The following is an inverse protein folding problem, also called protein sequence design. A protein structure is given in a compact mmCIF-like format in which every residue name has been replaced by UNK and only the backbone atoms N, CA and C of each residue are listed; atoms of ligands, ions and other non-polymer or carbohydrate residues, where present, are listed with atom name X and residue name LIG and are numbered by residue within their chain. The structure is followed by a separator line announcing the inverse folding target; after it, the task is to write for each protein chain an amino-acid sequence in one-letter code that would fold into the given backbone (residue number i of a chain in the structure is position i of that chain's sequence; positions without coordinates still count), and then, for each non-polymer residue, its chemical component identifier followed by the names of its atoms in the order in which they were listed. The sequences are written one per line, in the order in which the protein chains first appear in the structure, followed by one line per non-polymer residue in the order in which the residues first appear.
data_IF_796000368992
#
_entry.id   IF_796000368992
#
_cell.length_a   1.000
_cell.length_b   1.000
_cell.length_c   1.000
_cell.angle_alpha   90.00
_cell.angle_beta   90.00
_cell.angle_gamma   90.00
#
_symmetry.space_group_name_H-M   'P 1'
#
loop_
_entity.id
_entity.type
_entity.pdbx_description
1 polymer ?
#
# COMPACT_ATOMS: atom_id res chain seq x y z
N UNK A 1 -9.34 6.18 83.15
CA UNK A 1 -10.01 6.90 83.99
C UNK A 1 -8.64 7.99 84.75
N UNK A 2 -8.99 9.08 84.66
CA UNK A 2 -7.98 10.45 84.89
C UNK A 2 -7.77 11.39 83.49
N UNK A 3 -8.57 12.25 83.01
CA UNK A 3 -8.79 13.56 83.49
C UNK A 3 -7.30 14.23 82.87
N UNK A 4 -7.44 15.12 82.34
CA UNK A 4 -8.53 16.61 81.99
C UNK A 4 -7.43 17.40 81.16
N UNK A 5 -7.91 18.02 80.62
CA UNK A 5 -8.47 19.69 80.01
C UNK A 5 -8.25 19.89 78.97
N UNK A 6 -9.22 20.55 78.64
CA UNK A 6 -9.24 21.74 77.02
C UNK A 6 -8.37 22.64 77.52
N UNK A 7 -8.23 23.76 76.48
CA UNK A 7 -7.98 24.78 76.69
C UNK A 7 -8.80 25.54 74.84
N UNK A 8 -9.46 26.88 74.89
CA UNK A 8 -10.24 27.08 73.89
C UNK A 8 -9.48 28.39 73.46
N UNK A 9 -8.88 28.94 72.33
CA UNK A 9 -9.34 30.31 71.32
C UNK A 9 -8.63 30.14 70.04
N UNK A 10 -9.71 30.53 69.35
CA UNK A 10 -10.22 31.96 68.80
C UNK A 10 -9.12 32.85 67.72
N UNK A 11 -10.11 32.43 66.40
CA UNK A 11 -9.62 34.30 65.93
C UNK A 11 -8.13 34.26 65.23
N UNK A 12 -7.81 34.70 64.04
CA UNK A 12 -8.40 35.66 62.98
C UNK A 12 -7.75 35.32 61.54
N UNK A 13 -8.92 35.49 60.61
CA UNK A 13 -8.90 35.89 58.70
C UNK A 13 -7.94 36.94 58.61
N UNK A 14 -6.78 36.38 57.75
CA UNK A 14 -6.29 37.40 57.32
C UNK A 14 -6.15 36.96 55.25
N UNK A 15 -7.09 37.94 54.73
CA UNK A 15 -7.28 37.77 53.40
C UNK A 15 -5.87 38.49 52.85
N UNK A 16 -5.50 37.82 51.45
CA UNK A 16 -4.84 38.10 50.56
C UNK A 16 -4.77 37.72 49.22
N UNK A 17 -5.51 38.80 48.00
CA UNK A 17 -5.78 38.02 47.08
C UNK A 17 -4.51 39.24 46.61
N UNK A 18 -3.19 38.59 45.72
CA UNK A 18 -2.65 39.06 44.41
C UNK A 18 -2.15 38.23 43.18
N UNK A 19 -2.65 38.24 42.08
CA UNK A 19 -1.65 37.80 40.65
C UNK A 19 -0.69 36.92 41.07
N UNK A 20 -0.66 36.08 39.94
CA UNK A 20 0.58 35.30 39.34
C UNK A 20 0.87 33.91 39.39
N UNK A 21 1.19 33.90 37.69
CA UNK A 21 1.84 32.81 36.97
C UNK A 21 0.59 30.84 36.80
N UNK A 22 -0.32 31.17 36.00
CA UNK A 22 -0.05 29.61 35.46
C UNK A 22 1.08 29.46 34.77
N UNK A 23 1.79 28.64 35.41
CA UNK A 23 2.55 28.24 34.70
C UNK A 23 1.93 26.80 34.52
N UNK A 24 1.51 27.19 32.93
CA UNK A 24 1.08 25.56 32.49
C UNK A 24 1.96 24.45 32.19
N UNK A 25 1.85 23.54 33.16
CA UNK A 25 2.40 22.18 32.93
C UNK A 25 1.88 21.17 32.08
N UNK A 26 1.99 22.07 31.20
CA UNK A 26 1.91 21.01 29.17
C UNK A 26 2.70 20.05 30.17
N UNK A 27 2.13 18.76 30.08
CA UNK A 27 2.50 17.54 30.79
C UNK A 27 3.30 16.87 29.39
N UNK A 28 4.43 16.52 30.04
CA UNK A 28 5.38 15.76 28.98
C UNK A 28 4.72 14.25 28.73
N UNK A 29 3.52 14.17 28.83
CA UNK A 29 2.51 12.77 28.50
C UNK A 29 1.94 12.73 26.94
N UNK A 30 2.29 14.00 26.63
CA UNK A 30 0.88 14.06 25.22
C UNK A 30 2.09 13.97 23.90
N UNK A 31 3.24 13.46 24.38
CA UNK A 31 4.20 12.28 22.89
C UNK A 31 4.35 10.73 23.01
N UNK A 32 2.77 10.48 23.54
CA UNK A 32 2.55 9.01 23.39
C UNK A 32 1.73 8.84 22.08
N UNK A 33 2.30 8.36 20.97
CA UNK A 33 1.87 7.48 19.95
C UNK A 33 0.69 8.05 18.78
N UNK A 34 1.07 8.73 18.04
CA UNK A 34 0.34 8.99 16.93
C UNK A 34 0.60 7.40 15.97
N UNK A 35 -0.36 7.39 15.98
CA UNK A 35 -0.29 5.87 15.13
C UNK A 35 0.59 6.00 14.06
N UNK A 36 1.51 4.84 13.34
CA UNK A 36 2.41 4.89 11.97
C UNK A 36 1.05 5.25 11.08
N UNK A 37 1.23 6.53 10.27
CA UNK A 37 1.05 7.21 9.12
C UNK A 37 2.02 6.80 7.89
N UNK A 38 0.94 5.88 6.93
CA UNK A 38 1.66 5.42 5.66
C UNK A 38 1.40 6.69 4.87
N UNK A 39 2.56 7.42 4.51
CA UNK A 39 2.81 7.97 3.42
C UNK A 39 3.11 7.87 1.90
N UNK A 40 2.16 8.06 1.11
CA UNK A 40 2.16 7.69 -0.66
C UNK A 40 2.91 8.56 -0.99
N UNK A 41 3.58 9.00 -2.23
CA UNK A 41 3.91 9.94 -3.30
C UNK A 41 3.66 9.62 -4.26
N UNK A 42 3.28 10.47 -5.71
CA UNK A 42 3.55 9.81 -7.08
C UNK A 42 5.05 9.69 -7.20
N UNK A 43 4.99 8.51 -7.88
CA UNK A 43 6.39 7.89 -8.48
C UNK A 43 6.93 8.68 -9.29
N UNK A 44 6.39 9.78 -10.13
CA UNK A 44 7.29 10.15 -11.00
C UNK A 44 7.66 12.02 -9.91
N UNK A 45 7.41 12.08 -8.83
CA UNK A 45 7.73 13.25 -8.13
C UNK A 45 8.94 12.81 -7.39
N UNK A 46 9.10 12.01 -6.65
CA UNK A 46 9.76 11.13 -5.35
C UNK A 46 10.92 10.42 -6.56
N UNK A 47 11.06 10.40 -7.23
CA UNK A 47 12.23 9.27 -7.81
C UNK A 47 13.06 10.45 -9.16
N UNK A 48 14.19 10.32 -8.63
CA UNK A 48 14.80 10.61 -9.92
C UNK A 48 14.32 9.79 -11.45
N UNK A 49 14.41 10.04 -12.53
CA UNK A 49 14.09 9.98 -13.77
C UNK A 49 13.97 8.71 -14.34
N UNK A 50 14.70 7.66 -13.39
CA UNK A 50 15.12 6.63 -13.22
C UNK A 50 14.66 5.56 -11.56
N UNK A 51 13.57 6.17 -11.08
CA UNK A 51 13.34 4.92 -9.77
C UNK A 51 12.13 3.93 -9.69
N UNK A 52 12.21 2.45 -8.90
CA UNK A 52 11.44 1.24 -8.33
C UNK A 52 11.53 0.10 -9.22
N UNK A 53 11.90 -0.58 -8.22
CA UNK A 53 12.63 -1.90 -8.65
C UNK A 53 12.35 -3.17 -8.58
N UNK A 54 12.21 -3.83 -9.63
CA UNK A 54 12.02 -5.00 -9.92
C UNK A 54 13.24 -5.76 -9.83
N UNK A 55 13.22 -7.26 -9.56
CA UNK A 55 14.63 -8.18 -9.61
C UNK A 55 14.79 -8.56 -11.13
N UNK A 56 16.08 -8.41 -11.32
CA UNK A 56 16.22 -8.80 -12.89
C UNK A 56 15.08 -8.04 -13.85
N UNK A 57 14.60 -7.03 -13.46
CA UNK A 57 13.83 -5.86 -14.44
C UNK A 57 14.36 -5.00 -15.34
N UNK A 58 14.20 -4.59 -16.93
CA UNK A 58 14.63 -3.39 -17.59
C UNK A 58 14.18 -2.52 -16.95
N UNK A 59 14.99 -1.16 -17.19
CA UNK A 59 15.08 -0.06 -16.18
C UNK A 59 13.82 1.01 -17.30
N UNK A 60 12.96 1.39 -16.97
CA UNK A 60 12.04 2.57 -17.31
C UNK A 60 11.76 3.83 -16.82
N UNK A 61 11.15 5.27 -17.21
CA UNK A 61 10.95 6.12 -16.80
C UNK A 61 9.88 6.51 -15.40
N UNK A 62 10.09 6.53 -14.44
CA UNK A 62 8.78 6.66 -13.83
C UNK A 62 7.63 7.82 -14.13
N UNK A 63 7.88 8.81 -14.95
CA UNK A 63 7.02 9.70 -16.04
C UNK A 63 6.19 9.16 -16.84
N UNK A 64 6.43 7.92 -17.17
CA UNK A 64 5.73 7.33 -18.44
C UNK A 64 4.83 6.50 -17.40
N UNK A 65 4.64 6.29 -15.91
CA UNK A 65 3.66 5.59 -14.99
C UNK A 65 3.21 6.75 -14.11
N UNK A 66 2.66 7.28 -14.80
CA UNK A 66 2.08 8.91 -13.71
C UNK A 66 1.11 8.40 -12.63
N UNK A 67 0.46 7.36 -12.64
CA UNK A 67 -0.54 6.40 -11.61
C UNK A 67 0.37 5.86 -10.81
N UNK A 68 1.32 5.21 -10.83
CA UNK A 68 1.83 4.17 -9.80
C UNK A 68 2.18 5.58 -8.47
N UNK A 69 2.42 5.43 -7.18
CA UNK A 69 2.63 5.95 -6.37
C UNK A 69 3.39 5.01 -5.38
N UNK A 70 4.22 5.53 -4.46
CA UNK A 70 5.16 5.00 -3.76
C UNK A 70 4.69 5.09 -2.02
N UNK A 71 4.29 4.12 -1.59
CA UNK A 71 4.29 4.21 -0.04
C UNK A 71 5.49 3.89 1.13
N UNK A 72 6.73 4.78 1.49
CA UNK A 72 7.64 5.20 2.78
C UNK A 72 7.02 4.98 3.89
N UNK A 73 7.36 3.53 4.73
CA UNK A 73 7.10 4.07 6.30
C UNK A 73 8.07 4.13 6.99
N UNK A 74 7.59 5.46 7.31
CA UNK A 74 8.60 6.62 8.71
C UNK A 74 8.80 5.16 9.74
N UNK A 75 10.59 5.14 9.74
CA UNK A 75 10.21 4.14 10.99
C UNK A 75 10.61 5.14 12.07
N UNK A 76 10.08 5.21 13.12
CA UNK A 76 9.75 6.14 14.17
C UNK A 76 10.91 5.74 15.09
N UNK A 77 12.11 4.83 14.76
CA UNK A 77 12.95 4.40 16.06
C UNK A 77 14.23 4.08 15.32
N UNK A 78 14.60 4.74 14.31
CA UNK A 78 16.02 5.15 14.01
C UNK A 78 16.87 3.97 13.32
N UNK A 79 16.45 2.85 13.22
CA UNK A 79 17.88 1.53 13.37
C UNK A 79 17.48 0.68 12.30
N UNK A 80 16.10 0.10 11.52
CA UNK A 80 16.54 -0.31 10.30
C UNK A 80 14.86 -1.08 9.50
N UNK A 81 15.72 -0.59 7.81
CA UNK A 81 14.57 -1.28 6.82
C UNK A 81 13.65 -0.15 6.67
N UNK A 82 13.39 0.77 5.78
CA UNK A 82 12.20 1.08 5.59
C UNK A 82 11.92 0.28 4.96
N UNK A 83 10.37 -0.42 5.55
CA UNK A 83 9.89 -1.13 4.39
C UNK A 83 8.75 -0.12 3.47
N UNK A 84 8.73 -0.34 2.45
CA UNK A 84 7.99 0.30 1.30
C UNK A 84 7.15 -0.30 0.40
N UNK A 85 6.19 0.55 0.15
CA UNK A 85 5.18 -0.37 -0.85
C UNK A 85 4.76 0.26 -1.89
N UNK A 86 4.31 -0.30 -3.03
CA UNK A 86 3.89 0.38 -4.29
C UNK A 86 2.43 0.19 -4.60
N UNK A 87 1.80 1.49 -5.17
CA UNK A 87 0.37 1.70 -5.53
C UNK A 87 -0.30 1.81 -6.87
N UNK A 88 -1.52 1.69 -7.08
CA UNK A 88 -1.60 2.34 -8.28
C UNK A 88 -3.06 3.42 -7.93
N UNK A 89 -2.92 4.43 -8.51
CA UNK A 89 -3.99 5.29 -8.69
C UNK A 89 -5.20 4.76 -10.30
N UNK A 90 -6.19 4.04 -9.56
CA UNK A 90 -7.27 4.12 -10.64
C UNK A 90 -8.12 4.79 -10.74
N UNK A 91 -7.91 5.86 -10.29
CA UNK A 91 -8.57 7.42 -10.48
C UNK A 91 -8.47 8.49 -9.94
N UNK A 92 -9.47 9.52 -10.03
CA UNK A 92 -8.48 10.82 -9.44
C UNK A 92 -8.90 10.62 -7.88
N UNK A 93 -9.58 9.84 -6.98
CA UNK A 93 -9.85 9.62 -6.06
C UNK A 93 -9.96 8.50 -5.14
N UNK A 94 -9.30 6.78 -5.90
CA UNK A 94 -9.29 5.77 -5.89
C UNK A 94 -7.88 5.47 -6.05
N UNK A 95 -7.59 4.83 -5.08
CA UNK A 95 -6.24 3.92 -5.12
C UNK A 95 -6.37 2.29 -4.85
N UNK A 96 -5.35 1.82 -5.57
CA UNK A 96 -5.30 0.02 -5.35
C UNK A 96 -4.14 0.02 -4.88
N UNK A 97 -4.26 -0.74 -3.84
CA UNK A 97 -2.53 -1.41 -2.98
C UNK A 97 -2.93 -3.07 -2.52
N UNK A 98 -2.03 -3.19 -2.26
CA UNK A 98 -2.02 -4.41 -1.43
C UNK A 98 -2.80 -4.02 0.45
N UNK A 99 -3.22 -5.30 0.83
CA UNK A 99 -3.78 -4.89 1.97
C UNK A 99 -2.67 -5.14 3.17
N UNK A 100 -1.58 -5.90 3.26
CA UNK A 100 -0.76 -5.81 3.96
C UNK A 100 -0.22 -4.65 4.01
N UNK A 101 -0.01 -3.75 2.72
CA UNK A 101 1.03 -2.32 3.13
C UNK A 101 0.23 -1.71 4.01
N UNK A 102 -1.32 -1.49 4.57
CA UNK A 102 -2.08 -0.64 5.28
C UNK A 102 -2.66 -1.19 6.46
N UNK A 103 -1.83 -2.55 6.49
CA UNK A 103 -2.47 -3.40 7.82
C UNK A 103 -1.79 -3.62 9.10
N UNK A 104 -2.40 -2.88 10.30
CA UNK A 104 -1.74 -2.72 11.52
C UNK A 104 -0.49 -3.71 11.99
N UNK A 105 -0.65 -4.65 11.50
CA UNK A 105 -0.06 -5.93 12.04
C UNK A 105 -0.55 -5.91 13.68
N UNK A 106 -1.95 -5.80 13.79
CA UNK A 106 -2.55 -6.35 14.89
C UNK A 106 -4.11 -7.05 14.54
N UNK A 107 -4.50 -8.34 15.48
CA UNK A 107 -5.59 -8.65 14.99
C UNK A 107 -7.35 -7.63 15.18
N UNK A 108 -8.03 -8.18 13.80
CA UNK A 108 -9.03 -7.06 13.94
C UNK A 108 -8.90 -5.71 14.10
N UNK A 109 -7.74 -5.22 13.67
CA UNK A 109 -7.19 -3.71 13.47
C UNK A 109 -7.57 -3.16 12.25
N UNK A 110 -7.85 -1.90 12.83
CA UNK A 110 -8.36 -0.67 11.52
C UNK A 110 -6.97 -0.99 10.61
N UNK A 111 -7.33 -0.59 8.77
CA UNK A 111 -5.93 -0.44 8.62
C UNK A 111 -5.43 1.31 9.00
N UNK A 112 -4.26 1.46 8.70
CA UNK A 112 -3.12 2.22 9.38
C UNK A 112 -3.77 3.70 8.87
N UNK A 113 -3.64 4.59 9.13
CA UNK A 113 -3.60 6.26 8.33
C UNK A 113 -3.25 6.03 7.75
N UNK A 114 -3.12 6.63 6.20
CA UNK A 114 -2.23 6.88 5.30
C UNK A 114 -2.91 8.13 4.84
N UNK A 115 -1.84 8.68 3.66
CA UNK A 115 -1.74 10.13 2.83
C UNK A 115 -1.21 9.56 1.71
N UNK A 116 -1.69 10.99 1.07
CA UNK A 116 -0.86 11.12 -0.71
C UNK A 116 -0.33 12.16 -0.01
N UNK A 117 0.96 12.72 -0.88
CA UNK A 117 1.98 14.00 -0.98
C UNK A 117 1.86 13.63 -2.28
N UNK A 118 1.49 14.97 -2.47
CA UNK A 118 1.44 15.69 -4.09
C UNK A 118 1.45 16.60 -4.36
N UNK A 119 2.77 17.51 -5.12
CA UNK A 119 3.42 18.46 -4.76
C UNK A 119 3.65 19.02 -3.58
N UNK A 120 3.12 19.92 -2.86
CA UNK A 120 2.80 20.49 -1.62
C UNK A 120 1.64 20.21 -0.95
N UNK A 121 1.11 19.18 -1.09
CA UNK A 121 -0.62 19.22 -0.75
C UNK A 121 -0.60 17.63 -0.36
N UNK A 122 -0.88 17.20 0.74
CA UNK A 122 -0.93 15.93 1.89
C UNK A 122 -2.53 15.60 2.00
N UNK A 123 -2.89 14.97 0.96
CA UNK A 123 -4.50 14.36 1.02
C UNK A 123 -4.66 12.60 1.91
N UNK A 124 -6.02 12.86 2.49
CA UNK A 124 -5.72 12.20 3.55
C UNK A 124 -6.29 11.09 2.62
N UNK A 125 -5.65 9.58 2.95
CA UNK A 125 -6.08 8.61 2.59
C UNK A 125 -6.97 7.90 3.92
N UNK A 126 -8.22 6.92 3.20
CA UNK A 126 -8.83 6.65 4.16
C UNK A 126 -9.27 4.81 3.50
N UNK A 127 -8.57 4.04 3.50
CA UNK A 127 -8.37 2.78 3.06
C UNK A 127 -9.24 1.86 3.56
N UNK A 128 -9.77 0.72 3.19
CA UNK A 128 -10.31 -0.95 3.22
C UNK A 128 -9.40 -1.96 3.04
N UNK A 129 -9.24 -2.60 3.94
CA UNK A 129 -8.92 -3.85 3.35
C UNK A 129 -9.98 -4.80 3.59
N UNK A 130 -9.50 -5.64 2.08
CA UNK A 130 -10.73 -7.02 1.86
C UNK A 130 -10.91 -7.99 3.17
N UNK A 131 -12.37 -8.12 3.85
CA UNK A 131 -12.60 -8.80 5.14
C UNK A 131 -12.11 -9.88 4.69
N UNK A 132 -11.71 -10.89 3.86
CA UNK A 132 -11.33 -12.12 4.31
C UNK A 132 -9.42 -12.08 4.50
N UNK A 133 -9.15 -11.23 4.28
CA UNK A 133 -7.46 -10.74 4.66
C UNK A 133 -7.21 -10.66 6.23
N UNK A 134 -8.40 -9.71 6.32
CA UNK A 134 -8.25 -9.42 8.23
C UNK A 134 -8.77 -10.69 9.44
N UNK A 135 -9.32 -11.40 8.90
CA UNK A 135 -10.15 -12.56 9.33
C UNK A 135 -8.89 -13.54 9.25
N UNK A 136 -7.87 -13.89 8.73
CA UNK A 136 -7.05 -15.07 8.77
C UNK A 136 -5.96 -14.23 9.48
N UNK A 137 -5.25 -15.00 10.41
CA UNK A 137 -4.01 -15.12 11.76
C UNK A 137 -2.93 -14.11 10.85
N UNK A 138 -2.10 -13.26 11.94
CA UNK A 138 -1.08 -12.55 11.69
C UNK A 138 0.18 -13.68 11.28
N UNK A 139 1.10 -13.75 10.20
CA UNK A 139 1.50 -14.25 9.58
C UNK A 139 3.02 -13.78 9.53
N UNK A 140 3.00 -13.07 10.38
CA UNK A 140 4.73 -12.38 10.53
C UNK A 140 4.77 -11.36 9.60
N UNK A 141 6.19 -11.75 8.83
CA UNK A 141 6.06 -10.60 7.34
C UNK A 141 5.24 -11.00 5.86
N UNK A 142 3.89 -12.06 6.47
CA UNK A 142 4.04 -12.52 5.24
C UNK A 142 2.15 -11.87 5.12
N UNK A 143 1.90 -12.25 4.10
CA UNK A 143 0.41 -11.76 3.96
C UNK A 143 -0.16 -12.40 4.94
N UNK A 144 -1.38 -12.21 5.40
CA UNK A 144 -2.48 -13.27 5.93
C UNK A 144 -3.28 -13.69 4.98
N UNK A 145 -3.61 -13.37 3.93
CA UNK A 145 -4.19 -14.19 3.47
C UNK A 145 -4.03 -13.84 1.82
N UNK A 146 -4.55 -14.70 0.50
CA UNK A 146 -4.36 -14.43 -0.81
C UNK A 146 -5.63 -12.93 -0.97
N UNK A 147 -6.56 -12.43 -0.53
CA UNK A 147 -7.29 -11.74 -0.48
C UNK A 147 -6.37 -10.52 -0.17
N UNK A 148 -5.44 -10.14 -0.36
CA UNK A 148 -4.28 -9.37 -0.18
C UNK A 148 -4.29 -7.70 -0.91
N UNK A 149 -6.03 -7.58 -0.82
CA UNK A 149 -6.20 -6.29 -1.73
C UNK A 149 -6.69 -5.07 -0.79
N UNK A 150 -6.07 -3.94 -0.71
CA UNK A 150 -6.65 -2.83 -0.26
C UNK A 150 -7.00 -1.64 -0.91
N UNK A 151 -8.37 -1.00 -1.10
CA UNK A 151 -9.25 -0.42 -1.66
C UNK A 151 -8.60 1.60 -1.02
N UNK A 152 -8.47 2.73 -1.29
CA UNK A 152 -8.56 3.83 -0.21
C UNK A 152 -9.01 5.11 -1.00
N UNK A 153 -9.70 5.40 -0.29
CA UNK A 153 -9.87 6.90 -1.23
C UNK A 153 -9.17 7.86 -0.72
N UNK A 154 -8.89 9.02 -1.48
CA UNK A 154 -8.63 9.86 -1.50
C UNK A 154 -9.85 11.13 -1.31
N UNK A 155 -9.34 11.61 0.10
CA UNK A 155 -10.07 13.00 0.75
C UNK A 155 -9.40 14.01 0.40
N UNK A 156 -9.81 14.91 -1.04
CA UNK A 156 -9.55 16.12 -1.20
C UNK A 156 -10.30 17.32 -0.67
N UNK A 157 -11.26 16.83 -0.29
CA UNK A 157 -12.18 17.64 0.67
C UNK A 157 -12.53 19.00 -0.71
N UNK A 158 -13.19 18.45 -1.66
CA UNK A 158 -13.61 18.92 -2.52
C UNK A 158 -12.52 19.67 -3.83
N UNK A 159 -12.10 19.88 -2.95
CA UNK A 159 -10.77 20.83 -3.77
C UNK A 159 -9.68 19.91 -4.46
N UNK A 160 -9.59 19.13 -5.72
CA UNK A 160 -8.96 18.18 -6.30
C UNK A 160 -7.62 18.94 -6.77
N UNK A 161 -6.57 18.76 -6.65
CA UNK A 161 -5.22 19.09 -6.86
C UNK A 161 -5.18 18.81 -8.80
N UNK A 162 -4.41 20.25 -9.02
CA UNK A 162 -4.41 20.14 -10.80
C UNK A 162 -3.49 18.77 -11.55
N UNK A 163 -2.56 18.05 -10.92
CA UNK A 163 -1.84 16.75 -11.30
C UNK A 163 -2.91 15.92 -11.40
N UNK A 164 -4.18 15.76 -10.12
CA UNK A 164 -5.08 14.57 -10.34
C UNK A 164 -6.04 14.68 -11.70
N UNK A 165 -6.33 16.11 -11.80
CA UNK A 165 -7.64 16.27 -12.53
C UNK A 165 -6.85 15.83 -14.17
N UNK A 166 -5.68 16.28 -14.35
CA UNK A 166 -5.13 16.08 -15.89
C UNK A 166 -4.56 14.70 -16.22
N UNK A 167 -3.56 13.68 -15.03
CA UNK A 167 -3.28 12.50 -15.54
C UNK A 167 -4.19 11.93 -15.77
N UNK A 168 -3.66 10.56 -16.53
CA UNK A 168 -4.63 9.29 -16.55
C UNK A 168 -4.07 8.24 -16.04
N UNK A 169 -5.16 7.65 -15.48
CA UNK A 169 -5.80 6.58 -14.55
C UNK A 169 -5.29 4.90 -15.17
N UNK A 170 -4.59 3.98 -14.10
CA UNK A 170 -4.50 2.76 -14.80
C UNK A 170 -6.01 2.21 -14.62
N UNK A 171 -6.30 1.28 -15.05
CA UNK A 171 -7.68 0.40 -15.71
C UNK A 171 -7.47 -0.77 -15.29
N UNK A 172 -7.76 -1.11 -13.96
CA UNK A 172 -8.37 -2.59 -13.22
C UNK A 172 -8.85 -3.16 -14.71
N UNK A 173 -8.58 -4.54 -15.01
CA UNK A 173 -9.39 -5.71 -15.66
C UNK A 173 -9.88 -6.58 -14.42
N UNK A 174 -11.11 -6.40 -13.79
CA UNK A 174 -11.44 -7.37 -13.02
C UNK A 174 -12.31 -8.25 -13.64
N UNK A 175 -12.40 -8.90 -15.05
CA UNK A 175 -12.91 -9.87 -15.79
C UNK A 175 -12.02 -10.37 -16.25
N UNK A 176 -10.93 -10.16 -16.64
CA UNK A 176 -10.08 -10.85 -17.08
C UNK A 176 -9.37 -12.09 -16.17
N UNK A 177 -10.06 -13.41 -16.24
CA UNK A 177 -9.31 -14.14 -15.71
C UNK A 177 -7.92 -14.84 -16.14
N UNK A 178 -6.51 -14.77 -15.21
CA UNK A 178 -5.62 -14.85 -15.19
C UNK A 178 -5.27 -16.55 -15.32
N UNK A 179 -4.70 -17.03 -16.91
CA UNK A 179 -4.81 -18.41 -16.97
C UNK A 179 -3.51 -18.42 -16.90
N UNK A 180 -2.93 -20.12 -16.98
CA UNK A 180 -1.46 -20.74 -17.00
C UNK A 180 -1.48 -20.68 -18.71
N UNK A 181 0.00 -20.26 -18.18
CA UNK A 181 0.51 -19.42 -19.51
C UNK A 181 -0.04 -17.80 -20.38
N UNK A 182 -0.42 -17.30 -19.20
CA UNK A 182 -0.82 -15.72 -19.52
C UNK A 182 -0.10 -14.98 -19.25
N UNK A 183 1.00 -13.95 -20.31
CA UNK A 183 1.57 -13.54 -20.47
C UNK A 183 1.21 -11.55 -19.65
N UNK A 184 2.48 -11.45 -18.82
CA UNK A 184 2.12 -9.83 -18.13
C UNK A 184 3.54 -9.37 -17.96
N UNK A 185 2.92 -8.49 -17.48
CA UNK A 185 4.09 -7.46 -16.77
C UNK A 185 4.39 -7.17 -15.50
N UNK A 186 5.25 -7.75 -14.63
CA UNK A 186 5.28 -7.03 -13.19
C UNK A 186 6.02 -5.94 -13.29
N UNK A 187 5.84 -4.74 -12.38
CA UNK A 187 6.56 -3.84 -11.66
C UNK A 187 6.83 -3.28 -10.21
N UNK A 188 7.62 -3.36 -9.91
CA UNK A 188 7.82 -2.65 -8.78
C UNK A 188 8.82 -2.08 -7.99
N UNK A 189 8.95 -1.50 -7.22
CA UNK A 189 9.91 -0.49 -6.46
C UNK A 189 11.41 -0.97 -5.37
N UNK A 190 11.29 -2.51 -5.27
CA UNK A 190 12.08 -3.09 -4.41
C UNK A 190 13.17 -3.04 -4.58
N UNK A 191 13.96 -4.42 -5.01
CA UNK A 191 15.70 -4.99 -4.80
C UNK A 191 16.36 -4.73 -6.32
N UNK A 192 17.62 -3.94 -6.34
CA UNK A 192 18.39 -4.53 -7.66
C UNK A 192 18.62 -6.14 -7.66
N UNK A 193 18.74 -7.02 -6.67
CA UNK A 193 19.35 -8.18 -7.30
C UNK A 193 18.54 -9.16 -5.89
N UNK A 194 18.21 -9.83 -6.24
CA UNK A 194 17.92 -10.75 -5.23
C UNK A 194 18.28 -12.49 -5.33
N UNK A 195 18.80 -12.89 -4.08
CA UNK A 195 19.39 -14.04 -3.76
C UNK A 195 18.68 -15.18 -2.92
N UNK A 196 19.18 -16.23 -2.67
CA UNK A 196 18.78 -17.36 -1.70
C UNK A 196 19.77 -17.52 -0.81
N UNK A 197 19.38 -17.03 0.15
CA UNK A 197 20.00 -17.33 1.64
C UNK A 197 19.53 -18.29 1.72
N UNK A 198 20.18 -18.89 2.70
CA UNK A 198 19.15 -20.55 3.75
C UNK A 198 17.81 -20.59 2.76
N UNK A 199 17.48 -20.83 2.07
CA UNK A 199 15.83 -21.16 1.41
C UNK A 199 15.64 -19.70 1.35
N UNK A 200 15.63 -18.86 2.11
CA UNK A 200 15.02 -17.28 2.23
C UNK A 200 15.54 -16.35 1.03
N UNK A 201 14.51 -15.39 0.27
CA UNK A 201 14.87 -14.44 -0.51
C UNK A 201 15.38 -13.13 0.16
N UNK A 202 16.45 -13.05 -0.03
CA UNK A 202 17.34 -11.90 0.79
C UNK A 202 17.51 -10.83 -0.31
N UNK A 203 17.01 -9.42 -0.48
CA UNK A 203 17.06 -8.60 -1.05
C UNK A 203 18.16 -8.03 -1.53
N UNK A 204 19.38 -7.47 -1.95
CA UNK A 204 20.24 -7.11 -2.07
C UNK A 204 19.86 -5.90 -1.87
N UNK A 205 21.01 -4.92 -2.76
CA UNK A 205 21.39 -3.34 -2.70
C UNK A 205 19.84 -2.95 -3.81
N UNK A 206 19.27 -1.63 -3.02
CA UNK A 206 18.50 -0.87 -3.41
C UNK A 206 19.11 0.06 -4.39
N UNK A 207 19.37 0.48 -5.64
CA UNK A 207 19.58 1.11 -6.34
C UNK A 207 18.45 2.52 -7.14
N UNK A 208 17.23 2.28 -6.70
CA UNK A 208 16.62 2.91 -6.74
C UNK A 208 16.26 3.47 -8.06
N UNK A 209 16.01 2.40 -8.74
CA UNK A 209 15.72 2.18 -10.49
C UNK A 209 14.32 1.59 -10.75
N UNK A 210 13.09 2.39 -11.58
CA UNK A 210 12.42 1.62 -12.06
C UNK A 210 12.07 0.65 -13.00
N UNK A 211 11.46 -0.52 -13.01
CA UNK A 211 12.02 -1.80 -13.68
C UNK A 211 10.71 -2.25 -13.55
N UNK A 212 10.45 -2.96 -14.78
CA UNK A 212 9.09 -4.33 -15.45
C UNK A 212 10.10 -5.22 -16.28
N UNK A 213 9.27 -6.26 -15.85
CA UNK A 213 9.81 -7.15 -16.41
C UNK A 213 8.86 -8.12 -16.79
N UNK A 214 8.98 -9.03 -17.83
CA UNK A 214 7.99 -9.54 -18.41
C UNK A 214 7.99 -11.03 -17.80
N UNK A 215 6.29 -12.09 -17.11
CA UNK A 215 6.65 -12.87 -16.47
C UNK A 215 5.01 -13.60 -17.18
N UNK A 216 5.28 -14.93 -17.33
CA UNK A 216 4.41 -15.68 -17.14
C UNK A 216 3.50 -16.68 -16.04
N UNK A 217 2.16 -16.51 -15.86
CA UNK A 217 1.59 -17.35 -14.89
C UNK A 217 2.00 -18.58 -14.34
N UNK A 218 2.24 -18.96 -13.73
CA UNK A 218 2.20 -20.70 -13.47
C UNK A 218 1.30 -21.31 -13.00
N UNK A 219 0.74 -20.51 -12.35
CA UNK A 219 -0.48 -21.00 -11.32
C UNK A 219 -1.61 -19.99 -11.17
N UNK A 220 -2.55 -20.65 -11.82
CA UNK A 220 -3.71 -19.58 -11.83
C UNK A 220 -4.73 -18.99 -10.31
N UNK A 221 -5.31 -18.31 -10.17
CA UNK A 221 -5.91 -18.15 -8.89
C UNK A 221 -7.30 -19.63 -8.93
N UNK A 222 -7.21 -19.60 -7.56
CA UNK A 222 -8.07 -21.53 -6.89
C UNK A 222 -6.85 -22.19 -7.26
N UNK A 223 -5.62 -22.48 -7.65
CA UNK A 223 -5.16 -23.72 -7.95
C UNK A 223 -4.39 -23.86 -6.46
N UNK A 224 -4.53 -23.00 -5.89
CA UNK A 224 -3.44 -23.35 -4.66
C UNK A 224 -4.33 -23.56 -3.19
N UNK A 225 -4.37 -24.34 -2.90
CA UNK A 225 -5.20 -24.28 -1.36
C UNK A 225 -5.28 -23.24 -0.33
N UNK A 226 -6.23 -22.38 -0.22
CA UNK A 226 -6.22 -21.86 0.85
C UNK A 226 -5.39 -20.51 0.48
N UNK A 227 -5.08 -20.42 -0.97
CA UNK A 227 -4.99 -18.95 -1.32
C UNK A 227 -5.52 -18.76 -2.84
N UNK A 228 -7.23 -18.79 -3.02
CA UNK A 228 -8.31 -18.62 -3.76
C UNK A 228 -7.70 -17.71 -4.76
N UNK A 229 -7.43 -16.54 -4.26
CA UNK A 229 -6.67 -15.20 -5.05
C UNK A 229 -5.61 -15.46 -5.66
N UNK A 230 -4.36 -15.98 -5.05
CA UNK A 230 -3.44 -15.75 -5.56
C UNK A 230 -3.04 -16.57 -7.08
N UNK A 231 -2.60 -16.00 -8.37
CA UNK A 231 -1.99 -16.27 -9.25
C UNK A 231 -0.44 -15.87 -8.75
N UNK A 232 0.61 -17.26 -9.65
CA UNK A 232 1.82 -17.12 -9.10
C UNK A 232 2.86 -16.97 -10.56
N UNK A 233 3.60 -16.52 -10.00
CA UNK A 233 4.60 -16.41 -11.46
C UNK A 233 5.93 -17.39 -11.08
N UNK A 234 6.35 -18.10 -11.60
CA UNK A 234 7.78 -18.59 -11.51
C UNK A 234 8.97 -18.14 -11.98
N UNK A 235 10.13 -17.40 -11.62
CA UNK A 235 11.05 -16.99 -11.72
C UNK A 235 12.14 -18.03 -11.57
N UNK A 236 13.42 -18.04 -12.54
CA UNK A 236 14.71 -18.37 -12.27
C UNK A 236 15.57 -17.49 -11.43
N UNK A 237 15.85 -17.52 -10.53
CA UNK A 237 16.87 -17.19 -9.47
C UNK A 237 18.13 -16.16 -10.77
N UNK A 238 18.22 -15.24 -10.60
CA UNK A 238 18.96 -14.31 -11.25
C UNK A 238 19.66 -14.87 -12.50
N UNK A 239 17.81 -15.04 -12.97
CA UNK A 239 18.08 -14.62 -14.77
C UNK A 239 16.83 -13.36 -14.75
N UNK A 240 15.66 -14.57 -14.72
CA UNK A 240 13.90 -13.97 -14.97
C UNK A 240 13.98 -12.78 -14.12
N UNK A 241 12.88 -12.09 -14.44
CA UNK A 241 12.23 -11.23 -12.94
C UNK A 241 11.46 -11.69 -12.30
N UNK A 242 11.63 -11.12 -10.81
CA UNK A 242 10.51 -11.35 -9.41
C UNK A 242 10.17 -10.35 -9.03
N UNK A 243 9.60 -10.25 -8.22
CA UNK A 243 9.07 -9.69 -6.99
C UNK A 243 10.17 -9.21 -5.98
N UNK A 244 10.50 -8.05 -5.40
CA UNK A 244 11.36 -8.60 -4.14
C UNK A 244 10.15 -6.94 -2.98
N UNK A 245 10.83 -7.59 -1.50
CA UNK A 245 10.13 -6.41 -0.67
C UNK A 245 10.36 -5.11 -1.23
N UNK A 246 9.39 -4.32 -1.52
CA UNK A 246 9.02 -3.00 -1.92
C UNK A 246 8.31 -2.86 -2.87
N UNK A 247 7.84 -4.00 -3.63
CA UNK A 247 7.03 -4.28 -4.75
C UNK A 247 5.65 -4.01 -4.47
N UNK A 248 5.37 -4.45 -3.35
CA UNK A 248 4.41 -5.24 -2.70
C UNK A 248 3.40 -3.85 -2.95
N UNK A 249 1.53 -4.16 -2.99
CA UNK A 249 1.28 -3.38 -3.55
C UNK A 249 1.18 -2.88 -5.02
N UNK A 250 2.04 -2.83 -5.96
CA UNK A 250 1.99 -2.93 -6.87
C UNK A 250 1.28 -3.36 -7.49
N UNK A 251 1.01 -2.95 -9.49
CA UNK A 251 0.08 -3.49 -10.40
C UNK A 251 1.25 -4.62 -10.80
N UNK A 252 0.35 -5.92 -11.15
CA UNK A 252 0.38 -6.76 -12.33
C UNK A 252 -0.58 -6.59 -13.79
N UNK A 253 0.51 -6.12 -14.41
CA UNK A 253 0.33 -5.37 -15.68
C UNK A 253 -0.13 -6.68 -17.22
N UNK A 254 -1.02 -6.14 -17.64
CA UNK A 254 -1.02 -7.14 -19.55
C UNK A 254 -1.56 -6.12 -20.36
N UNK A 255 -1.32 -6.55 -21.73
CA UNK A 255 -1.23 -5.88 -22.57
C UNK A 255 -0.41 -5.13 -23.42
N UNK A 256 0.56 -4.85 -22.58
CA UNK A 256 2.00 -4.47 -22.79
C UNK A 256 3.08 -5.78 -22.59
N UNK A 257 4.38 -5.53 -23.05
CA UNK A 257 5.43 -5.87 -22.46
C UNK A 257 6.79 -5.31 -22.62
N UNK A 258 7.76 -6.15 -21.86
CA UNK A 258 8.99 -4.96 -21.05
C UNK A 258 9.77 -4.28 -22.31
N UNK A 259 9.34 -4.83 -23.82
CA UNK A 259 10.19 -4.23 -24.55
C UNK A 259 9.05 -3.14 -25.49
N UNK A 260 7.87 -3.49 -25.05
CA UNK A 260 6.60 -2.47 -25.84
C UNK A 260 5.50 -2.34 -24.99
N UNK A 261 6.02 -0.78 -24.38
CA UNK A 261 5.28 -0.10 -22.93
C UNK A 261 4.68 0.65 -23.55
N UNK A 262 4.30 0.96 -24.49
CA UNK A 262 2.98 2.40 -24.92
C UNK A 262 1.74 1.75 -25.95
N UNK A 263 2.07 0.01 -25.89
CA UNK A 263 0.35 0.08 -25.45
C UNK A 263 -0.66 0.01 -24.54
N UNK A 264 -1.70 -0.42 -24.24
CA UNK A 264 -2.77 -0.09 -23.74
C UNK A 264 -2.23 -1.19 -22.74
N UNK A 265 -2.32 -0.82 -21.41
CA UNK A 265 -2.25 -1.67 -20.14
C UNK A 265 -3.21 -2.05 -19.36
N UNK A 266 -3.36 -2.81 -18.91
CA UNK A 266 -4.61 -3.07 -17.88
C UNK A 266 -3.82 -3.94 -16.34
N UNK A 267 -4.63 -3.42 -15.42
CA UNK A 267 -3.77 -3.99 -13.87
C UNK A 267 -4.74 -5.19 -13.84
N UNK A 268 -3.87 -6.57 -13.95
CA UNK A 268 -4.47 -7.89 -13.63
C UNK A 268 -4.40 -8.19 -11.96
N UNK A 269 -3.66 -7.03 -11.26
CA UNK A 269 -3.45 -8.03 -10.05
C UNK A 269 -2.42 -6.68 -9.30
N UNK A 270 -2.31 -7.49 -7.78
CA UNK A 270 -1.73 -6.27 -7.19
C UNK A 270 -0.62 -7.17 -6.38
N UNK A 271 0.81 -7.02 -6.66
CA UNK A 271 1.95 -7.76 -6.05
C UNK A 271 1.44 -7.95 -4.88
N UNK A 272 1.90 -9.35 -4.50
CA UNK A 272 1.38 -9.36 -2.48
C UNK A 272 2.67 -9.82 -2.09
N UNK A 273 3.75 -11.28 -1.95
CA UNK A 273 4.61 -11.80 -1.70
C UNK A 273 6.03 -12.52 -2.86
N UNK A 274 6.94 -12.27 -2.11
CA UNK A 274 7.46 -13.84 -2.71
C UNK A 274 8.43 -15.07 -1.19
N UNK A 275 8.31 -15.88 -2.31
CA UNK A 275 8.90 -17.27 -1.48
C UNK A 275 10.10 -17.48 -2.62
N UNK A 276 11.25 -18.35 -1.82
CA UNK A 276 12.29 -19.10 -2.86
C UNK A 276 11.90 -20.39 -2.99
N UNK A 277 12.27 -21.18 -3.48
CA UNK A 277 11.92 -22.71 -3.29
C UNK A 277 13.08 -23.53 -4.45
N UNK A 278 14.01 -24.21 -3.95
CA UNK A 278 14.72 -24.92 -4.98
C UNK A 278 15.77 -24.34 -5.91
N UNK A 279 15.97 -22.86 -5.84
CA UNK A 279 16.37 -22.23 -6.68
C UNK A 279 15.73 -21.03 -7.78
N UNK A 280 14.11 -21.36 -7.39
CA UNK A 280 13.74 -20.73 -8.51
C UNK A 280 12.60 -19.23 -7.72
N UNK A 281 11.98 -18.08 -7.74
CA UNK A 281 11.02 -17.16 -7.10
C UNK A 281 10.17 -17.99 -7.40
N UNK A 282 8.94 -17.34 -6.59
CA UNK A 282 7.31 -17.66 -6.48
C UNK A 282 7.14 -16.04 -5.80
N UNK A 283 6.77 -15.60 -6.97
CA UNK A 283 6.10 -14.13 -6.95
C UNK A 283 4.36 -14.86 -6.85
N UNK A 284 3.76 -14.04 -5.57
CA UNK A 284 2.55 -14.81 -5.32
C UNK A 284 1.91 -12.90 -5.67
N UNK A 285 1.04 -12.98 -6.43
CA UNK A 285 -0.12 -11.66 -6.60
C UNK A 285 -1.33 -12.08 -6.54
N UNK A 286 -2.27 -11.32 -6.27
CA UNK A 286 -3.52 -11.38 -5.33
C UNK A 286 -4.17 -10.73 -7.09
N UNK A 287 -5.02 -11.37 -7.60
CA UNK A 287 -5.42 -11.59 -8.91
C UNK A 287 -7.05 -10.43 -8.87
N UNK A 288 -7.05 -9.33 -9.46
CA UNK A 288 -8.34 -8.87 -9.54
C UNK A 288 -9.37 -9.39 -10.20
N UNK A 289 -8.91 -10.35 -11.41
CA UNK A 289 -10.04 -11.40 -12.09
C UNK A 289 -10.66 -12.16 -11.19
N UNK A 290 -10.87 -12.04 -9.84
CA UNK A 290 -11.48 -13.15 -9.19
C UNK A 290 -13.18 -12.43 -8.17
N UNK A 291 -13.90 -13.06 -8.47
CA UNK A 291 -15.37 -12.81 -7.56
C UNK A 291 -14.95 -11.94 -6.09
N UNK A 292 -14.13 -12.54 -5.67
CA UNK A 292 -14.33 -12.25 -3.86
C UNK A 292 -13.25 -10.40 -4.50
N UNK A 293 -12.53 -10.26 -5.83
CA UNK A 293 -12.08 -8.67 -5.55
C UNK A 293 -13.40 -8.43 -6.28
N UNK A 294 -14.03 -8.62 -6.65
CA UNK A 294 -15.25 -8.20 -7.95
C UNK A 294 -16.40 -7.42 -7.08
N UNK A 295 -16.87 -8.74 -6.17
CA UNK A 295 -18.10 -8.10 -5.41
C UNK A 295 -17.53 -7.34 -4.40
N UNK A 296 -16.54 -7.44 -3.87
CA UNK A 296 -15.59 -6.72 -2.55
C UNK A 296 -15.40 -5.18 -2.99
N UNK A 297 -15.38 -5.00 -4.07
CA UNK A 297 -14.44 -3.66 -4.95
C UNK A 297 -16.17 -2.82 -5.38
N UNK A 298 -17.03 -3.40 -5.77
CA UNK A 298 -18.43 -2.86 -5.92
C UNK A 298 -19.16 -2.74 -4.86
N UNK A 299 -19.32 -3.49 -4.20
CA UNK A 299 -19.49 -3.10 -2.71
C UNK A 299 -18.25 -1.83 -1.83
N UNK A 300 -17.36 -2.23 -1.84
CA UNK A 300 -16.50 -1.13 -1.21
C UNK A 300 -17.06 0.61 -2.39
N UNK A 301 -17.21 0.48 -3.44
CA UNK A 301 -17.74 1.57 -3.96
C UNK A 301 -18.94 2.36 -3.64
N UNK A 302 -19.81 1.00 -3.44
CA UNK A 302 -21.12 1.94 -2.89
C UNK A 302 -21.50 2.14 -1.74
N UNK A 303 -20.80 1.31 -0.25
CA UNK A 303 -20.52 1.99 0.63
C UNK A 303 -19.51 3.24 0.83
N UNK A 304 -18.92 3.82 -0.33
CA UNK A 304 -18.57 5.09 0.18
C UNK A 304 -18.98 5.92 -1.08
N UNK A 305 -20.07 6.12 -1.21
CA UNK A 305 -20.64 6.66 -2.63
C UNK A 305 -20.55 8.41 -1.84
N UNK A 306 -20.63 8.21 -0.35
CA UNK A 306 -20.47 9.66 -0.61
C UNK A 306 -19.06 10.85 -0.63
N UNK A 307 -18.17 9.80 -1.17
CA UNK A 307 -17.11 10.46 -1.66
C UNK A 307 -16.92 10.67 -3.25
N UNK A 308 -17.87 10.07 -3.85
CA UNK A 308 -18.45 9.80 -5.35
C UNK A 308 -16.93 8.96 -5.65
N UNK A 309 -16.54 8.09 -5.63
CA UNK A 309 -15.21 7.07 -5.93
C UNK A 309 -15.52 6.97 -7.17
N UNK A 310 -14.11 7.18 -8.48
CA UNK A 310 -13.94 6.93 -9.77
C UNK A 310 -13.10 6.01 -9.88
N UNK A 311 -13.08 4.82 -10.07
CA UNK A 311 -12.02 3.84 -10.27
C UNK A 311 -12.30 2.97 -11.70
N UNK A 312 -11.12 3.28 -12.69
CA UNK A 312 -11.40 3.06 -13.93
C UNK A 312 -11.42 1.25 -13.88
N UNK A 313 -11.91 0.45 -14.67
CA UNK A 313 -12.28 -0.66 -14.65
C UNK A 313 -13.10 -1.30 -13.41
N UNK A 314 -13.59 -0.74 -12.94
CA UNK A 314 -14.81 -0.67 -11.75
C UNK A 314 -15.91 -0.08 -12.13
N UNK A 315 -15.73 0.75 -12.16
CA UNK A 315 -17.38 1.66 -12.50
C UNK A 315 -17.53 2.91 -13.40
N UNK A 316 -15.89 2.63 -14.02
CA UNK A 316 -15.71 3.78 -15.14
C UNK A 316 -14.70 2.86 -16.54
N UNK A 317 -15.44 3.04 -17.41
CA UNK A 317 -15.09 2.02 -18.67
C UNK A 317 -13.57 2.95 -19.19
N UNK A 318 -12.65 1.63 -19.92
CA UNK A 318 -11.72 2.29 -20.40
C UNK A 318 -11.82 3.76 -21.61
N UNK A 319 -10.98 4.45 -21.59
CA UNK A 319 -11.38 5.66 -22.59
C UNK A 319 -12.47 6.67 -21.82
N UNK A 320 -13.53 6.25 -20.68
CA UNK A 320 -13.76 7.50 -20.44
C UNK A 320 -13.03 8.53 -19.16
N UNK A 321 -13.29 9.45 -18.69
CA UNK A 321 -12.79 10.82 -18.17
C UNK A 321 -11.10 10.64 -18.33
N UNK A 322 -10.73 10.12 -17.31
CA UNK A 322 -9.47 10.21 -17.03
C UNK A 322 -8.47 8.74 -17.15
N UNK A 323 -9.93 7.88 -17.66
CA UNK A 323 -9.09 6.26 -17.77
C UNK A 323 -8.38 6.23 -19.13
N UNK A 324 -7.05 5.59 -18.61
CA UNK A 324 -6.32 4.93 -20.04
C UNK A 324 -7.28 4.02 -20.92
N UNK A 325 -6.77 4.71 -22.31
CA UNK A 325 -7.75 3.14 -23.34
C UNK A 325 -7.03 2.23 -22.91
#
# INVERSE_FOLDING_TARGET
MKNSRKIIQNSLAFAASLFGLFIGNASAEERQNAAPIVEFELASEVLAQSEIQLANGIVVRAADWPALIIARFSNQNGGGRISSCTASLIGPNVVLTAAHCVDPQVENGKPLLASLRIGNRTLKMNCDMHPDYSKEPLMGLSPRSSEDFALCILDDGGERPQQLKTMKYEVVDDDGVLVHGSKVVMTGYGCKDLRVVNGMPKAGQWDGYLRIGDGVIDKPAGSSPGRASYVTIKSVAGVEPALCPGDSGGPLLSGITAQDTDNVRRIRGVNSSIAAVEGVFISRISATGTDAFRSWAQDWLSRNERFKPEACGINFEAGERQCRF
#
